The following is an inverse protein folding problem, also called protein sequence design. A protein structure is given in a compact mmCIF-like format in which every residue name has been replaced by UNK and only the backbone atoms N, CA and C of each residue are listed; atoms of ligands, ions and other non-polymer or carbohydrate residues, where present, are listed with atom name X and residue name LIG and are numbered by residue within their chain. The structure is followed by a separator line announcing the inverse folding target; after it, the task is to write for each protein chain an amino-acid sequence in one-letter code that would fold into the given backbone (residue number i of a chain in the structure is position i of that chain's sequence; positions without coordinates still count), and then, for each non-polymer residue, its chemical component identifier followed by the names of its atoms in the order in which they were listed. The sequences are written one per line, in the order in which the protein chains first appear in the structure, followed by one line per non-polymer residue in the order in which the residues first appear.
data_IF_938434789687
#
_entry.id   IF_938434789687
#
_cell.length_a   1.000
_cell.length_b   1.000
_cell.length_c   1.000
_cell.angle_alpha   90.00
_cell.angle_beta   90.00
_cell.angle_gamma   90.00
#
_symmetry.space_group_name_H-M   'P 1'
#
loop_
_entity.id
_entity.type
_entity.pdbx_description
1 polymer ?
#
# COMPACT_ATOMS: atom_id res chain seq x y z
N UNK A 1 -37.14 41.79 40.36
CA UNK A 1 -37.26 40.00 40.70
C UNK A 1 -36.17 39.69 40.43
N UNK A 2 -35.78 38.96 41.55
CA UNK A 2 -34.39 38.10 41.97
C UNK A 2 -33.40 37.84 40.67
N UNK A 3 -32.21 38.42 40.89
CA UNK A 3 -30.82 38.62 41.97
C UNK A 3 -30.22 36.95 41.52
N UNK A 4 -28.92 36.93 40.52
CA UNK A 4 -27.54 36.49 41.42
C UNK A 4 -27.27 35.05 41.55
N UNK A 5 -26.25 34.69 40.91
CA UNK A 5 -25.01 33.43 41.10
C UNK A 5 -24.77 33.01 42.31
N UNK A 6 -23.80 31.86 41.80
CA UNK A 6 -22.79 31.29 42.72
C UNK A 6 -23.17 29.91 43.58
N UNK A 7 -22.00 29.23 42.99
CA UNK A 7 -21.11 28.09 43.51
C UNK A 7 -22.03 26.78 44.47
N UNK A 8 -21.20 26.03 44.55
CA UNK A 8 -20.37 24.92 45.53
C UNK A 8 -19.71 23.87 45.25
N UNK A 9 -18.63 23.37 45.55
CA UNK A 9 -18.09 22.42 45.64
C UNK A 9 -18.24 21.18 46.60
N UNK A 10 -18.36 19.98 46.63
CA UNK A 10 -18.44 19.11 47.37
C UNK A 10 -17.43 18.09 47.78
N UNK A 11 -16.47 18.10 48.34
CA UNK A 11 -15.20 16.80 48.98
C UNK A 11 -16.06 15.95 49.88
N UNK A 12 -16.24 14.80 50.09
CA UNK A 12 -16.03 13.76 51.16
C UNK A 12 -16.14 12.39 50.48
N UNK A 13 -14.81 11.68 50.69
CA UNK A 13 -14.23 10.88 52.13
C UNK A 13 -14.89 9.73 52.11
N UNK A 14 -13.82 8.50 52.57
CA UNK A 14 -13.99 6.78 52.81
C UNK A 14 -14.58 6.43 53.74
N UNK A 15 -15.29 5.20 54.00
CA UNK A 15 -15.13 4.38 54.73
C UNK A 15 -16.11 2.68 54.47
N UNK A 16 -15.58 1.99 53.88
CA UNK A 16 -15.64 0.89 55.35
C UNK A 16 -16.94 -0.03 55.36
N UNK A 17 -16.74 -1.18 55.29
CA UNK A 17 -17.51 -2.51 55.76
C UNK A 17 -18.60 -3.04 55.02
N UNK A 18 -18.88 -4.40 54.34
CA UNK A 18 -19.31 -5.30 55.05
C UNK A 18 -20.63 -5.76 53.66
N UNK A 19 -19.98 -6.83 53.24
CA UNK A 19 -20.70 -8.55 53.74
C UNK A 19 -19.79 -9.37 52.64
N UNK A 20 -19.31 -10.56 52.54
CA UNK A 20 -19.45 -11.28 51.92
C UNK A 20 -20.27 -12.69 51.25
N UNK A 21 -20.75 -12.89 50.22
CA UNK A 21 -21.68 -13.89 49.63
C UNK A 21 -21.27 -14.40 48.72
N UNK A 22 -20.96 -15.81 49.68
CA UNK A 22 -20.37 -16.53 48.65
C UNK A 22 -21.02 -17.36 47.81
N UNK A 23 -21.05 -17.55 46.76
CA UNK A 23 -21.90 -18.24 46.08
C UNK A 23 -20.93 -19.28 45.14
N UNK A 24 -20.57 -20.20 45.53
CA UNK A 24 -20.03 -21.61 44.67
C UNK A 24 -21.22 -21.94 43.22
N UNK A 25 -20.48 -21.39 42.13
CA UNK A 25 -20.97 -21.85 40.90
C UNK A 25 -20.30 -23.17 40.59
N UNK A 26 -20.77 -24.41 40.83
CA UNK A 26 -20.18 -25.46 40.63
C UNK A 26 -20.15 -25.68 39.09
N UNK A 27 -18.86 -24.97 38.32
CA UNK A 27 -19.27 -24.80 36.67
C UNK A 27 -18.81 -26.43 36.07
N UNK A 28 -20.04 -27.66 35.96
CA UNK A 28 -19.25 -28.69 35.37
C UNK A 28 -18.82 -28.50 34.17
N UNK A 29 -17.51 -28.98 34.01
CA UNK A 29 -16.67 -29.35 32.86
C UNK A 29 -16.29 -30.48 32.14
N UNK A 30 -17.39 -30.03 31.14
CA UNK A 30 -17.38 -31.62 30.30
C UNK A 30 -16.28 -31.47 29.39
N UNK A 31 -14.89 -32.26 29.49
CA UNK A 31 -14.07 -32.64 28.71
C UNK A 31 -14.62 -33.71 28.21
N UNK A 32 -15.30 -33.02 26.44
CA UNK A 32 -15.13 -33.89 25.17
C UNK A 32 -14.39 -33.98 24.90
N UNK A 33 -13.59 -35.00 25.11
CA UNK A 33 -12.35 -35.89 23.90
C UNK A 33 -12.31 -35.23 22.54
N UNK A 34 -11.32 -34.24 22.26
CA UNK A 34 -11.63 -34.14 20.92
C UNK A 34 -10.62 -35.64 20.56
N UNK A 35 -11.80 -36.25 19.73
CA UNK A 35 -11.34 -37.67 18.94
C UNK A 35 -10.37 -37.02 17.88
N UNK A 36 -8.90 -36.62 18.53
CA UNK A 36 -7.83 -36.51 17.43
C UNK A 36 -7.76 -37.88 16.37
N UNK A 37 -8.18 -37.69 15.44
CA UNK A 37 -8.72 -38.70 14.14
C UNK A 37 -6.76 -39.20 13.78
N UNK A 38 -6.55 -40.19 14.50
CA UNK A 38 -5.39 -40.88 14.40
C UNK A 38 -4.33 -40.76 13.02
N UNK A 39 -5.40 -41.08 12.00
CA UNK A 39 -5.48 -41.86 10.89
C UNK A 39 -5.19 -40.84 10.03
N UNK A 40 -5.49 -38.99 10.81
CA UNK A 40 -4.19 -38.23 9.35
C UNK A 40 -3.05 -37.86 9.98
N UNK A 41 -2.28 -38.89 9.67
CA UNK A 41 -1.00 -38.87 9.02
C UNK A 41 -0.61 -38.22 7.91
N UNK A 42 -1.00 -36.64 7.71
CA UNK A 42 -0.87 -35.94 6.53
C UNK A 42 0.54 -36.32 6.47
N UNK A 43 0.69 -37.00 5.00
CA UNK A 43 2.72 -37.23 4.53
C UNK A 43 2.97 -35.40 4.69
N UNK A 44 3.62 -35.15 5.74
CA UNK A 44 4.18 -33.58 5.21
C UNK A 44 5.28 -33.51 4.48
N UNK A 45 5.15 -33.02 3.23
CA UNK A 45 6.17 -33.07 2.12
C UNK A 45 7.47 -32.63 3.27
N UNK A 46 8.33 -32.86 2.56
CA UNK A 46 9.93 -32.83 3.25
C UNK A 46 9.76 -31.32 3.20
N UNK A 47 9.78 -30.41 2.63
CA UNK A 47 10.16 -28.96 2.80
C UNK A 47 9.44 -28.67 4.22
N UNK A 48 7.62 -28.70 4.08
CA UNK A 48 7.38 -28.35 5.38
C UNK A 48 7.76 -29.24 6.49
N UNK A 49 8.59 -30.58 6.65
CA UNK A 49 8.72 -30.52 7.10
C UNK A 49 10.44 -30.04 7.93
N UNK A 50 11.04 -29.61 7.13
CA UNK A 50 12.16 -29.11 7.62
C UNK A 50 12.17 -27.76 8.32
N UNK A 51 11.13 -26.98 7.26
CA UNK A 51 10.40 -25.91 7.91
C UNK A 51 10.35 -25.65 9.61
N UNK A 52 9.93 -26.65 9.98
CA UNK A 52 9.44 -27.62 11.30
C UNK A 52 10.95 -26.93 12.17
N UNK A 53 11.90 -27.88 11.69
CA UNK A 53 12.90 -27.77 12.51
C UNK A 53 13.52 -26.83 11.94
N UNK A 54 13.41 -25.68 11.97
CA UNK A 54 14.13 -24.07 11.79
C UNK A 54 15.45 -24.28 10.89
N UNK A 55 15.33 -25.53 9.40
CA UNK A 55 15.96 -25.80 8.71
C UNK A 55 15.95 -24.50 7.23
N UNK A 56 16.91 -24.32 6.81
CA UNK A 56 16.62 -23.65 5.55
C UNK A 56 16.53 -24.14 4.35
N UNK A 57 15.13 -23.78 3.64
CA UNK A 57 14.47 -24.59 2.96
C UNK A 57 14.83 -23.64 1.73
N UNK A 58 15.57 -24.39 0.57
CA UNK A 58 15.63 -23.60 -0.97
C UNK A 58 14.81 -23.41 -1.65
N UNK A 59 14.40 -22.54 -1.78
CA UNK A 59 13.52 -22.28 -2.32
C UNK A 59 14.06 -21.61 -4.37
N UNK A 60 14.04 -22.94 -5.46
CA UNK A 60 14.58 -22.47 -6.85
C UNK A 60 12.88 -21.67 -7.23
N UNK A 61 13.15 -20.44 -7.46
CA UNK A 61 12.29 -19.63 -8.17
C UNK A 61 13.14 -19.17 -9.20
N UNK A 62 13.24 -18.92 -9.99
CA UNK A 62 14.42 -18.20 -10.76
C UNK A 62 13.50 -16.45 -10.30
N UNK A 63 14.36 -15.57 -10.41
CA UNK A 63 14.47 -14.06 -10.30
C UNK A 63 15.57 -13.43 -10.73
N UNK A 64 14.96 -12.31 -11.66
CA UNK A 64 15.75 -11.43 -12.31
C UNK A 64 16.63 -10.97 -10.85
N UNK A 65 17.94 -10.17 -11.64
CA UNK A 65 18.66 -9.57 -10.51
C UNK A 65 18.07 -7.96 -10.55
N UNK A 66 17.56 -7.19 -11.75
CA UNK A 66 16.93 -6.27 -11.76
C UNK A 66 15.47 -6.31 -12.34
N UNK A 67 14.56 -5.54 -11.47
CA UNK A 67 13.16 -5.60 -11.48
C UNK A 67 12.85 -5.22 -13.17
N UNK A 68 11.58 -5.84 -13.70
CA UNK A 68 11.42 -5.02 -14.69
C UNK A 68 11.10 -3.26 -14.97
N UNK A 69 10.89 -2.35 -15.81
CA UNK A 69 10.77 -1.14 -15.37
C UNK A 69 9.37 -1.13 -15.95
N UNK A 70 7.86 -0.61 -15.71
CA UNK A 70 6.88 -0.12 -16.50
C UNK A 70 6.95 1.30 -16.75
N UNK A 71 7.54 1.54 -17.90
CA UNK A 71 7.18 2.80 -18.55
C UNK A 71 5.65 3.14 -18.51
N UNK A 72 5.41 4.87 -18.18
CA UNK A 72 4.03 5.14 -18.62
C UNK A 72 4.00 5.22 -20.21
N UNK A 73 2.89 4.95 -20.43
CA UNK A 73 2.06 5.35 -22.41
C UNK A 73 1.97 6.23 -22.33
N UNK A 74 2.64 7.33 -23.68
CA UNK A 74 2.81 8.61 -23.39
C UNK A 74 1.04 9.02 -24.08
N UNK A 75 1.03 10.21 -24.81
CA UNK A 75 -0.37 10.83 -24.75
C UNK A 75 -1.25 10.98 -23.48
N UNK A 76 -0.92 11.40 -22.59
CA UNK A 76 -1.67 12.25 -21.15
C UNK A 76 -0.89 13.18 -20.61
N UNK A 77 0.11 13.40 -21.30
CA UNK A 77 1.33 14.46 -20.51
C UNK A 77 0.47 15.72 -20.28
N UNK A 78 0.04 15.98 -20.99
CA UNK A 78 -1.25 17.43 -21.33
C UNK A 78 -2.25 17.72 -20.05
N UNK A 79 -2.72 16.71 -19.55
CA UNK A 79 -3.72 16.25 -18.44
C UNK A 79 -3.51 16.60 -17.64
N UNK A 80 -2.00 16.95 -16.75
CA UNK A 80 -1.99 17.49 -16.07
C UNK A 80 -1.14 18.82 -16.37
N UNK A 81 -1.11 19.55 -15.17
CA UNK A 81 -0.45 21.06 -15.34
C UNK A 81 0.44 20.70 -14.23
N UNK A 82 1.36 21.93 -14.20
CA UNK A 82 2.57 21.73 -13.05
C UNK A 82 2.12 22.13 -11.71
N UNK A 83 1.35 23.01 -11.85
CA UNK A 83 0.17 22.77 -10.73
C UNK A 83 -0.27 22.63 -9.67
N UNK A 84 -1.07 21.29 -10.73
CA UNK A 84 -2.03 20.11 -10.54
C UNK A 84 -0.99 19.14 -9.54
N UNK A 85 0.19 18.82 -10.60
CA UNK A 85 1.21 18.10 -10.28
C UNK A 85 1.50 18.42 -8.69
N UNK A 86 2.13 19.63 -8.51
CA UNK A 86 2.74 20.34 -7.20
C UNK A 86 1.74 20.06 -6.33
N UNK A 87 0.26 19.87 -6.62
CA UNK A 87 -0.76 20.21 -5.11
C UNK A 87 -0.47 19.31 -4.75
N UNK A 88 -0.41 17.77 -5.49
CA UNK A 88 -0.46 16.20 -5.12
C UNK A 88 0.25 15.80 -4.68
N UNK A 89 1.83 16.80 -4.74
CA UNK A 89 3.20 16.25 -4.58
C UNK A 89 3.24 16.98 -3.09
N UNK A 90 3.39 17.78 -2.83
CA UNK A 90 2.80 18.56 -1.57
C UNK A 90 2.00 18.06 -0.53
N UNK A 91 1.21 17.07 -0.62
CA UNK A 91 0.16 16.53 -0.03
C UNK A 91 0.89 14.82 0.39
N UNK A 92 1.97 14.93 -0.35
CA UNK A 92 2.54 13.55 -0.47
C UNK A 92 3.76 13.48 0.15
N UNK A 93 4.57 14.39 0.79
CA UNK A 93 5.20 14.83 1.50
C UNK A 93 5.03 14.11 2.90
N UNK A 94 6.31 13.48 3.54
CA UNK A 94 6.48 12.44 4.70
C UNK A 94 6.49 13.03 5.41
N UNK A 95 5.28 14.75 6.24
CA UNK A 95 6.01 15.39 7.11
C UNK A 95 5.85 15.14 8.59
N UNK A 96 5.31 13.66 8.92
CA UNK A 96 4.56 13.25 10.26
C UNK A 96 6.17 12.73 10.94
N UNK A 97 6.12 12.72 12.11
CA UNK A 97 7.46 11.99 13.18
C UNK A 97 6.63 11.86 14.24
N UNK A 98 7.41 10.47 14.69
CA UNK A 98 7.88 9.15 14.07
C UNK A 98 6.85 8.98 13.08
N UNK A 99 7.96 8.22 12.19
CA UNK A 99 7.02 7.82 10.61
C UNK A 99 6.76 5.99 10.67
N UNK A 100 5.58 5.76 10.31
CA UNK A 100 5.24 4.57 10.37
C UNK A 100 6.11 3.68 9.02
N UNK A 101 5.84 2.31 9.33
CA UNK A 101 6.11 1.33 8.11
C UNK A 101 5.34 1.73 7.06
N UNK A 102 4.43 1.58 6.74
CA UNK A 102 3.43 2.14 5.86
C UNK A 102 3.68 3.69 5.14
N UNK A 103 4.04 4.45 6.16
CA UNK A 103 4.63 5.95 5.41
C UNK A 103 5.71 5.93 4.77
N UNK A 104 6.48 4.76 5.11
CA UNK A 104 7.51 4.92 4.64
C UNK A 104 7.54 4.53 3.02
N UNK A 105 7.23 3.13 3.07
CA UNK A 105 6.79 2.52 2.02
C UNK A 105 6.07 3.44 1.16
N UNK A 106 4.74 3.71 1.44
CA UNK A 106 4.22 5.01 0.62
C UNK A 106 5.28 5.86 0.11
N UNK A 107 5.91 6.72 0.89
CA UNK A 107 7.22 7.93 0.45
C UNK A 107 7.81 7.29 -0.65
N UNK A 108 8.97 6.23 -0.12
CA UNK A 108 9.91 5.14 -1.22
C UNK A 108 9.24 4.97 -2.73
N UNK A 109 7.87 4.56 -2.75
CA UNK A 109 7.25 4.34 -3.40
C UNK A 109 7.15 5.89 -4.76
N UNK A 110 6.69 6.73 -4.12
CA UNK A 110 6.49 8.22 -4.45
C UNK A 110 7.60 8.61 -5.22
N UNK A 111 8.55 8.75 -4.02
CA UNK A 111 9.79 9.81 -4.11
C UNK A 111 11.30 9.33 -4.69
N UNK A 112 11.36 7.49 -4.74
CA UNK A 112 12.31 6.83 -5.19
C UNK A 112 13.20 6.96 -4.14
N UNK A 113 14.79 6.22 -4.94
CA UNK A 113 15.73 5.62 -3.55
C UNK A 113 16.36 6.96 -3.85
N UNK A 114 16.70 7.71 -4.89
CA UNK A 114 17.45 9.31 -4.99
C UNK A 114 16.46 10.54 -4.22
N UNK A 115 15.78 10.16 -3.77
CA UNK A 115 14.86 11.40 -3.01
C UNK A 115 15.45 12.34 -2.08
N UNK A 116 15.73 13.36 -2.27
CA UNK A 116 16.76 14.38 -1.07
C UNK A 116 15.22 15.64 -0.49
N UNK A 117 14.72 15.27 0.20
CA UNK A 117 13.71 16.14 1.20
C UNK A 117 14.37 16.55 2.39
N UNK A 118 14.48 17.74 2.03
CA UNK A 118 15.01 19.07 3.29
C UNK A 118 14.43 18.78 5.12
N UNK A 119 14.98 19.41 5.53
CA UNK A 119 14.89 19.89 7.23
C UNK A 119 13.33 20.91 7.07
N UNK A 120 13.55 21.49 6.26
CA UNK A 120 12.60 22.99 5.46
C UNK A 120 11.75 22.23 4.84
N UNK A 121 11.58 21.42 3.86
CA UNK A 121 10.16 20.69 3.21
C UNK A 121 9.66 20.14 4.54
N UNK A 122 10.18 18.84 5.08
CA UNK A 122 9.24 17.59 5.85
C UNK A 122 9.77 17.73 7.34
N UNK A 123 10.70 18.73 8.13
CA UNK A 123 10.56 18.84 9.57
C UNK A 123 11.84 18.32 10.10
N UNK A 124 12.12 17.25 9.42
CA UNK A 124 13.53 16.32 9.53
C UNK A 124 13.35 15.85 7.81
N UNK A 125 14.87 16.04 7.71
CA UNK A 125 16.07 15.76 6.47
C UNK A 125 15.94 14.02 6.70
N UNK A 126 15.20 13.68 5.29
CA UNK A 126 15.24 12.42 4.96
C UNK A 126 15.57 11.89 3.58
N UNK A 127 16.16 10.83 3.38
CA UNK A 127 16.57 10.39 2.25
C UNK A 127 15.88 8.97 1.57
N UNK A 128 15.86 9.05 0.09
CA UNK A 128 15.17 7.85 -0.54
C UNK A 128 15.97 6.62 0.05
N UNK A 129 17.83 6.51 0.18
CA UNK A 129 18.78 5.83 0.75
C UNK A 129 18.06 5.72 2.24
N UNK A 130 17.56 6.56 2.72
CA UNK A 130 17.31 6.13 4.63
C UNK A 130 15.98 5.69 4.54
N UNK A 131 15.27 5.91 3.50
CA UNK A 131 13.57 5.39 3.47
C UNK A 131 13.76 4.24 3.18
N UNK A 132 14.61 3.61 1.96
CA UNK A 132 15.10 2.11 1.72
C UNK A 132 15.44 1.58 2.64
N UNK A 133 16.42 1.85 2.89
CA UNK A 133 17.63 1.00 4.66
C UNK A 133 16.43 0.55 5.56
N UNK A 134 15.48 1.97 6.11
CA UNK A 134 14.53 1.64 7.31
C UNK A 134 13.73 0.72 6.42
N UNK A 135 13.34 -0.10 5.76
CA UNK A 135 12.22 -1.06 5.53
C UNK A 135 13.31 -2.40 5.08
N UNK A 136 14.36 -2.56 5.30
CA UNK A 136 15.70 -3.50 4.49
C UNK A 136 16.45 -3.62 5.72
N UNK A 137 16.51 -3.06 6.66
CA UNK A 137 16.94 -3.53 8.10
C UNK A 137 16.81 -2.73 9.75
N UNK A 138 16.51 -3.86 10.28
CA UNK A 138 15.66 -3.55 11.15
C UNK A 138 16.33 -2.46 12.65
N UNK A 139 17.56 -2.52 12.79
CA UNK A 139 18.01 -1.06 13.63
C UNK A 139 17.93 0.37 12.66
N UNK A 140 18.09 -0.30 11.27
CA UNK A 140 17.41 1.60 10.95
C UNK A 140 16.07 1.69 10.97
N UNK A 141 15.04 0.59 11.05
CA UNK A 141 13.70 0.69 10.92
C UNK A 141 13.13 1.39 12.76
N UNK A 142 13.93 0.55 13.57
CA UNK A 142 13.89 0.56 14.80
C UNK A 142 13.92 2.50 15.28
N UNK A 143 14.91 3.17 14.19
CA UNK A 143 15.51 4.65 14.27
C UNK A 143 14.43 5.58 14.08
N UNK A 144 13.89 5.24 12.88
CA UNK A 144 12.97 6.08 12.03
C UNK A 144 11.40 5.60 12.66
N UNK A 145 10.97 4.68 12.81
CA UNK A 145 9.58 4.41 13.30
C UNK A 145 9.28 3.72 14.80
N UNK A 146 8.42 3.93 15.02
CA UNK A 146 7.69 4.10 16.59
C UNK A 146 7.60 2.24 16.47
N UNK A 147 8.63 2.06 17.38
CA UNK A 147 9.04 0.67 17.71
C UNK A 147 9.90 -0.20 18.43
N UNK A 148 9.93 -1.40 19.22
CA UNK A 148 10.81 -1.99 19.23
C UNK A 148 10.45 -3.78 19.03
N UNK A 149 9.74 -3.83 18.14
CA UNK A 149 9.55 -4.43 17.58
C UNK A 149 10.02 -4.60 15.76
N UNK A 150 10.43 -5.97 15.30
CA UNK A 150 11.47 -5.97 14.16
C UNK A 150 10.47 -6.11 12.96
N UNK A 151 10.74 -5.44 12.03
CA UNK A 151 9.91 -5.23 10.83
C UNK A 151 10.45 -7.09 9.87
N UNK A 152 11.72 -7.41 9.92
CA UNK A 152 12.40 -7.76 9.36
C UNK A 152 12.57 -9.45 10.45
N UNK A 153 11.84 -10.64 10.38
CA UNK A 153 12.06 -11.19 10.84
C UNK A 153 12.20 -12.64 10.34
N UNK A 154 13.38 -13.39 11.05
CA UNK A 154 14.03 -14.86 10.10
C UNK A 154 12.94 -15.78 9.77
N UNK A 155 12.43 -16.49 8.68
CA UNK A 155 11.56 -17.66 8.56
C UNK A 155 12.52 -18.93 8.11
N UNK A 156 12.17 -19.78 8.00
CA UNK A 156 12.58 -21.13 7.87
C UNK A 156 13.07 -21.14 6.29
N UNK A 157 11.94 -20.17 5.09
CA UNK A 157 12.01 -19.67 3.70
C UNK A 157 13.00 -18.59 3.56
N UNK A 158 13.67 -17.78 4.46
CA UNK A 158 14.45 -16.39 3.89
C UNK A 158 13.88 -15.64 5.13
N UNK A 159 13.14 -14.42 4.35
CA UNK A 159 13.01 -13.05 5.48
C UNK A 159 11.17 -12.97 5.47
N UNK A 160 10.85 -13.36 7.05
CA UNK A 160 9.23 -12.63 7.06
C UNK A 160 8.78 -11.06 6.76
N UNK A 161 8.32 -10.37 6.71
CA UNK A 161 7.66 -9.58 6.80
C UNK A 161 6.15 -9.17 7.63
N UNK A 162 7.03 -8.50 9.18
CA UNK A 162 5.80 -8.05 9.63
C UNK A 162 4.15 -7.30 8.74
N UNK A 163 3.47 -7.79 9.03
CA UNK A 163 1.78 -7.83 8.37
C UNK A 163 1.10 -6.71 9.83
N UNK A 164 0.66 -6.11 9.39
CA UNK A 164 -0.54 -4.79 10.22
C UNK A 164 -1.80 -5.92 10.12
N UNK A 165 -1.30 -7.43 10.65
CA UNK A 165 -2.65 -7.65 11.22
C UNK A 165 -3.53 -7.45 12.20
N UNK A 166 -3.32 -6.87 13.23
CA UNK A 166 -3.99 -6.58 14.09
C UNK A 166 -4.47 -4.89 14.53
N UNK A 167 -6.12 -4.54 14.31
CA UNK A 167 -6.35 -3.64 14.56
C UNK A 167 -6.56 -3.11 15.76
N UNK A 168 -5.54 -3.18 16.70
CA UNK A 168 -5.01 -2.34 17.74
C UNK A 168 -4.17 -0.86 17.16
N UNK A 169 -5.08 0.03 17.19
CA UNK A 169 -4.43 0.94 16.70
C UNK A 169 -3.72 1.85 17.48
N UNK A 170 -2.55 1.59 18.31
CA UNK A 170 -1.08 1.38 18.49
C UNK A 170 -0.09 0.88 18.57
N UNK A 171 -0.68 -0.52 17.81
CA UNK A 171 0.64 -1.42 17.13
C UNK A 171 0.79 -1.51 15.73
N UNK A 172 -0.57 -1.37 15.62
CA UNK A 172 -0.56 -1.59 14.02
C UNK A 172 0.04 -0.43 13.14
N UNK A 173 0.93 0.26 13.23
CA UNK A 173 1.86 1.08 12.45
C UNK A 173 3.06 0.64 12.18
N UNK A 174 3.65 -0.74 12.18
CA UNK A 174 5.38 -0.97 12.45
C UNK A 174 5.31 -2.41 11.26
N UNK A 175 4.55 -2.85 10.55
CA UNK A 175 4.14 -3.72 9.39
C UNK A 175 3.89 -2.91 8.31
N UNK A 176 4.27 -3.96 7.24
CA UNK A 176 3.18 -3.34 6.02
C UNK A 176 1.75 -3.76 6.07
N UNK A 177 1.45 -3.06 5.31
CA UNK A 177 -0.02 -2.38 5.32
C UNK A 177 -0.80 -3.78 4.55
N UNK A 178 -0.30 -4.67 3.49
CA UNK A 178 -0.88 -5.78 2.75
C UNK A 178 0.06 -6.72 2.72
N UNK A 179 0.17 -7.67 2.01
CA UNK A 179 0.89 -8.82 2.08
C UNK A 179 2.00 -8.81 0.80
N UNK A 180 3.27 -8.83 1.06
CA UNK A 180 4.10 -8.09 -0.32
C UNK A 180 4.25 -7.29 -1.17
N UNK A 181 3.66 -6.14 0.12
CA UNK A 181 3.60 -4.95 -0.58
C UNK A 181 5.13 -4.12 -0.56
N UNK A 182 5.92 -4.50 0.79
CA UNK A 182 7.13 -4.17 0.69
C UNK A 182 7.84 -5.28 -0.55
N UNK A 183 7.89 -5.99 -0.98
CA UNK A 183 8.53 -6.64 -2.09
C UNK A 183 7.83 -5.97 -3.55
N UNK A 184 7.04 -5.53 -3.55
CA UNK A 184 6.25 -4.84 -4.44
C UNK A 184 6.99 -3.41 -4.74
N UNK A 185 6.79 -2.86 -3.84
CA UNK A 185 7.44 -1.35 -3.93
C UNK A 185 9.17 -1.33 -4.22
N UNK A 186 9.77 -2.52 -3.38
CA UNK A 186 11.36 -2.41 -3.99
C UNK A 186 11.01 -2.97 -5.36
N UNK A 187 10.58 -3.32 -5.74
CA UNK A 187 10.37 -3.91 -7.58
C UNK A 187 10.16 -2.37 -8.46
N UNK A 188 9.44 -1.59 -8.05
CA UNK A 188 8.78 -0.87 -8.88
C UNK A 188 9.87 0.67 -8.55
N UNK A 189 10.50 0.63 -7.44
CA UNK A 189 11.64 1.84 -7.18
C UNK A 189 12.84 0.58 -7.73
N UNK A 190 12.89 -0.32 -8.19
CA UNK A 190 14.39 -0.56 -8.76
C UNK A 190 15.25 -1.40 -8.29
N UNK A 191 14.93 -1.56 -7.06
CA UNK A 191 16.10 -2.29 -6.31
C UNK A 191 16.42 -3.72 -6.65
N UNK A 192 17.63 -3.68 -6.45
CA UNK A 192 18.18 -5.38 -6.98
C UNK A 192 17.63 -6.00 -5.95
N UNK A 193 17.29 -7.68 -7.01
CA UNK A 193 16.60 -9.06 -5.83
C UNK A 193 17.65 -9.01 -4.89
N UNK A 194 19.56 -8.87 -5.36
CA UNK A 194 20.26 -9.60 -4.71
C UNK A 194 20.63 -8.18 -3.29
N UNK A 195 19.73 -7.03 -3.24
CA UNK A 195 19.89 -6.08 -2.32
C UNK A 195 19.92 -6.43 -1.08
N UNK A 196 20.75 -6.17 0.05
CA UNK A 196 21.23 -6.33 1.21
C UNK A 196 20.01 -6.47 2.35
N UNK A 197 19.49 -7.15 3.20
CA UNK A 197 18.45 -7.20 4.02
C UNK A 197 19.03 -7.71 5.34
N UNK A 198 19.04 -6.97 6.36
CA UNK A 198 19.01 -7.11 7.70
C UNK A 198 17.82 -7.26 8.50
N UNK A 199 17.86 -8.64 8.73
CA UNK A 199 16.96 -9.24 9.76
C UNK A 199 17.08 -9.45 11.14
N UNK A 200 16.17 -9.31 11.89
CA UNK A 200 16.60 -9.74 13.84
C UNK A 200 17.45 -10.46 14.20
N UNK A 201 17.66 -11.41 13.19
CA UNK A 201 19.00 -12.62 13.64
C UNK A 201 20.15 -12.34 12.68
N UNK A 202 20.47 -11.03 12.25
CA UNK A 202 21.87 -10.76 11.66
C UNK A 202 22.04 -10.35 10.05
N UNK A 203 23.22 -10.57 9.51
CA UNK A 203 23.23 -9.64 7.90
C UNK A 203 23.24 -11.35 7.01
N UNK A 204 22.93 -10.64 5.71
CA UNK A 204 23.49 -11.72 4.45
C UNK A 204 22.14 -12.05 4.13
N UNK A 205 20.70 -11.81 4.37
CA UNK A 205 19.37 -11.84 3.62
C UNK A 205 19.58 -10.77 2.12
N UNK A 206 18.88 -11.09 1.31
CA UNK A 206 18.37 -10.08 -0.02
C UNK A 206 17.02 -10.16 -0.06
N UNK A 207 16.56 -9.58 -0.34
CA UNK A 207 15.05 -8.86 -1.52
C UNK A 207 15.19 -10.41 -1.84
N UNK A 208 15.92 -11.37 -2.62
CA UNK A 208 15.22 -12.37 -2.86
C UNK A 208 15.00 -13.45 -1.63
N UNK A 209 15.60 -13.58 -0.74
CA UNK A 209 14.79 -13.88 0.76
C UNK A 209 13.60 -13.62 1.00
N UNK A 210 13.36 -12.35 0.80
CA UNK A 210 11.94 -11.87 1.30
C UNK A 210 10.89 -12.59 0.30
N UNK A 211 11.33 -12.81 -1.25
CA UNK A 211 10.64 -12.88 -2.11
C UNK A 211 10.08 -14.62 -2.19
N UNK A 212 10.89 -15.25 -1.80
CA UNK A 212 11.07 -16.47 -1.39
C UNK A 212 10.17 -16.87 -0.50
N UNK A 213 10.07 -16.01 0.98
CA UNK A 213 8.88 -16.32 1.58
C UNK A 213 7.64 -16.23 0.98
N UNK A 214 7.37 -15.17 0.42
CA UNK A 214 6.13 -14.81 0.33
C UNK A 214 5.82 -16.20 -0.85
N UNK A 215 6.69 -16.57 -1.87
CA UNK A 215 6.35 -17.38 -2.57
C UNK A 215 6.10 -18.80 -1.46
N UNK A 216 6.66 -19.52 -1.11
CA UNK A 216 6.42 -20.49 0.12
C UNK A 216 5.25 -20.32 0.69
N UNK A 217 4.77 -18.60 1.70
CA UNK A 217 3.32 -18.60 2.26
C UNK A 217 2.68 -18.28 1.54
N UNK A 218 2.53 -18.69 -0.28
CA UNK A 218 1.40 -18.03 -0.92
C UNK A 218 -0.09 -19.32 -0.40
N UNK A 219 -0.95 -18.32 0.00
CA UNK A 219 -2.49 -18.83 0.30
C UNK A 219 -3.34 -17.61 -0.56
N UNK A 220 -4.21 -18.72 -1.35
CA UNK A 220 -5.10 -17.62 -1.83
C UNK A 220 -6.21 -17.06 -0.82
N UNK A 221 -6.10 -16.84 0.41
CA UNK A 221 -6.77 -16.34 1.27
C UNK A 221 -6.16 -15.29 1.67
N UNK A 222 -4.82 -14.56 1.38
CA UNK A 222 -4.79 -13.89 1.63
C UNK A 222 -4.83 -12.67 0.51
N UNK A 223 -4.40 -11.24 0.63
CA UNK A 223 -4.27 -10.56 -0.61
C UNK A 223 -3.44 -10.56 -1.83
N UNK A 224 -3.97 -10.77 -2.33
CA UNK A 224 -2.63 -11.28 -4.06
C UNK A 224 -2.14 -10.42 -4.95
N UNK A 225 -3.14 -9.21 -4.80
CA UNK A 225 -2.36 -7.90 -5.82
C UNK A 225 -1.07 -7.91 -5.77
N UNK A 226 -0.33 -7.36 -4.66
CA UNK A 226 1.38 -7.15 -4.02
C UNK A 226 2.01 -7.85 -4.43
N UNK A 227 1.77 -9.51 -4.49
CA UNK A 227 2.51 -10.45 -4.53
C UNK A 227 2.54 -10.63 -6.18
N UNK A 228 1.13 -10.37 -6.82
CA UNK A 228 1.26 -10.06 -8.48
C UNK A 228 2.25 -9.24 -9.25
N UNK A 229 2.63 -7.84 -8.39
CA UNK A 229 3.17 -7.35 -8.66
C UNK A 229 4.74 -7.41 -8.81
N UNK A 230 5.01 -7.93 -7.38
CA UNK A 230 6.22 -8.77 -7.05
C UNK A 230 6.68 -10.18 -8.09
N UNK A 231 5.87 -10.53 -8.08
CA UNK A 231 6.27 -11.95 -9.63
C UNK A 231 6.50 -10.93 -10.61
N UNK A 232 5.28 -10.34 -11.26
CA UNK A 232 5.38 -9.84 -12.29
C UNK A 232 6.78 -8.80 -12.71
N UNK A 233 7.08 -8.01 -12.10
CA UNK A 233 8.76 -7.16 -12.36
C UNK A 233 9.94 -8.06 -12.11
N UNK A 234 10.45 -8.90 -10.55
CA UNK A 234 11.15 -9.80 -10.59
C UNK A 234 11.03 -11.41 -10.73
N UNK A 235 10.15 -11.60 -11.34
CA UNK A 235 10.12 -13.38 -11.81
C UNK A 235 10.58 -13.94 -13.14
N UNK A 236 11.14 -14.43 -13.09
CA UNK A 236 11.93 -15.09 -14.58
C UNK A 236 11.25 -16.27 -15.20
N UNK A 237 10.64 -16.41 -14.12
CA UNK A 237 9.68 -17.98 -14.18
C UNK A 237 7.94 -17.99 -14.09
N UNK A 238 7.24 -18.36 -14.65
CA UNK A 238 6.06 -18.78 -15.22
C UNK A 238 5.54 -19.44 -13.66
N UNK A 239 5.93 -20.10 -13.09
CA UNK A 239 5.70 -21.17 -12.16
C UNK A 239 6.68 -20.94 -10.39
N UNK A 240 5.78 -21.58 -9.52
CA UNK A 240 6.70 -22.03 -8.65
C UNK A 240 5.84 -22.73 -7.21
N UNK A 241 6.61 -23.57 -6.20
CA UNK A 241 5.98 -24.12 -5.63
C UNK A 241 5.97 -23.95 -3.94
N UNK A 242 4.77 -23.69 -3.25
CA UNK A 242 4.67 -23.46 -2.06
C UNK A 242 5.64 -24.13 -1.39
N UNK A 243 5.39 -24.18 -0.19
CA UNK A 243 5.64 -24.94 1.40
C UNK A 243 5.24 -26.16 1.24
N UNK A 244 3.44 -26.47 0.56
CA UNK A 244 2.69 -27.77 0.67
C UNK A 244 3.65 -28.30 -0.51
N UNK A 245 4.01 -28.19 -1.33
CA UNK A 245 4.80 -28.58 -2.38
C UNK A 245 3.33 -28.90 -3.63
N UNK A 246 2.63 -27.58 -3.79
CA UNK A 246 1.61 -27.16 -4.94
C UNK A 246 2.02 -26.60 -5.75
N UNK A 247 1.79 -26.48 -7.28
CA UNK A 247 2.70 -25.66 -7.96
C UNK A 247 1.12 -24.76 -8.15
N UNK A 248 2.03 -23.79 -8.46
CA UNK A 248 1.19 -22.43 -8.88
C UNK A 248 1.51 -21.89 -10.12
N UNK A 249 1.19 -21.09 -10.51
CA UNK A 249 1.33 -20.26 -11.86
C UNK A 249 0.86 -18.76 -11.88
N UNK A 250 1.53 -17.41 -12.62
CA UNK A 250 1.47 -16.77 -13.34
C UNK A 250 0.13 -15.96 -13.76
N UNK A 251 -0.35 -17.46 -14.41
CA UNK A 251 -1.45 -17.73 -14.80
C UNK A 251 -2.48 -17.61 -13.71
N UNK A 252 -2.77 -18.69 -13.23
CA UNK A 252 -3.85 -19.11 -12.11
C UNK A 252 -3.26 -18.28 -10.60
N UNK A 253 -2.72 -17.25 -10.66
CA UNK A 253 -2.43 -16.13 -9.91
C UNK A 253 -3.04 -15.20 -10.70
N UNK A 254 -3.15 -14.66 -11.84
CA UNK A 254 -4.54 -13.70 -12.90
C UNK A 254 -5.55 -14.09 -12.65
N UNK A 255 -6.00 -15.30 -12.92
CA UNK A 255 -7.31 -15.59 -12.50
C UNK A 255 -7.65 -15.66 -11.67
N UNK A 256 -6.69 -16.24 -10.32
CA UNK A 256 -7.36 -15.97 -8.84
C UNK A 256 -7.82 -15.06 -8.98
N UNK A 257 -7.22 -13.45 -9.01
CA UNK A 257 -7.36 -11.83 -9.36
C UNK A 257 -8.16 -11.57 -9.79
N UNK A 258 -8.74 -12.08 -11.57
CA UNK A 258 -9.74 -11.52 -12.28
C UNK A 258 -11.00 -12.37 -11.83
N UNK A 259 -11.09 -13.40 -10.60
CA UNK A 259 -12.13 -13.94 -10.09
C UNK A 259 -12.83 -13.09 -9.18
N UNK A 260 -11.79 -12.37 -8.36
CA UNK A 260 -12.10 -11.26 -6.81
C UNK A 260 -13.64 -10.54 -7.01
N UNK A 261 -13.97 -10.54 -6.41
CA UNK A 261 -15.51 -9.48 -6.30
C UNK A 261 -15.16 -7.81 -6.90
N UNK A 262 -15.63 -7.19 -7.39
CA UNK A 262 -15.09 -5.50 -7.73
C UNK A 262 -15.60 -4.68 -6.35
N UNK A 263 -14.19 -4.07 -6.24
CA UNK A 263 -14.17 -3.38 -5.16
C UNK A 263 -14.72 -3.93 -3.45
N UNK A 264 -14.44 -5.15 -3.41
CA UNK A 264 -13.69 -5.98 -2.21
C UNK A 264 -12.83 -5.62 -1.70
N UNK A 265 -12.36 -5.88 -0.66
CA UNK A 265 -10.51 -5.44 -0.46
C UNK A 265 -10.10 -4.23 0.01
N UNK A 266 -9.09 -4.56 0.23
CA UNK A 266 -8.07 -3.31 0.79
C UNK A 266 -8.29 -2.08 -0.19
N UNK A 267 -8.16 -0.87 0.14
CA UNK A 267 -8.31 0.37 -0.63
C UNK A 267 -9.56 0.55 -1.89
N UNK A 268 -10.30 -0.19 -1.13
CA UNK A 268 -11.76 -0.66 -1.92
C UNK A 268 -11.51 -1.23 -3.46
N UNK A 269 -10.16 -2.55 -3.47
CA UNK A 269 -10.11 -3.34 -4.41
C UNK A 269 -9.50 -2.97 -5.53
N UNK A 270 -8.79 -1.91 -5.22
CA UNK A 270 -7.85 -0.85 -6.31
C UNK A 270 -6.74 -1.15 -6.42
N UNK A 271 -6.02 -2.40 -5.74
CA UNK A 271 -4.64 -2.82 -5.76
C UNK A 271 -5.08 -3.96 -7.30
N UNK A 272 -6.11 -4.77 -7.28
CA UNK A 272 -6.14 -5.71 -8.04
C UNK A 272 -6.22 -5.34 -9.63
N UNK A 273 -7.19 -3.75 -9.98
CA UNK A 273 -6.30 -3.60 -11.38
C UNK A 273 -5.15 -2.96 -11.68
N UNK A 274 -4.80 -2.04 -10.42
CA UNK A 274 -3.16 -2.17 -10.76
C UNK A 274 -2.18 -3.57 -11.05
N UNK A 275 -2.69 -4.53 -10.58
CA UNK A 275 -1.71 -5.43 -10.46
C UNK A 275 -2.15 -6.22 -11.67
N UNK A 276 -3.02 -6.78 -12.45
CA UNK A 276 -3.56 -6.80 -13.40
C UNK A 276 -3.01 -5.90 -14.63
N UNK A 277 -2.94 -4.64 -14.46
CA UNK A 277 -2.05 -3.83 -15.55
C UNK A 277 -0.74 -4.07 -15.65
N UNK A 278 -0.33 -4.18 -14.13
CA UNK A 278 1.25 -4.29 -14.13
C UNK A 278 1.80 -5.95 -15.00
N UNK A 279 1.08 -6.83 -14.40
CA UNK A 279 1.03 -7.75 -15.25
C UNK A 279 1.03 -8.09 -16.82
N UNK A 280 0.19 -7.54 -17.58
CA UNK A 280 -0.06 -7.51 -18.54
C UNK A 280 0.99 -6.84 -19.20
N UNK A 281 1.82 -5.49 -18.71
CA UNK A 281 2.50 -4.73 -19.52
C UNK A 281 3.98 -5.45 -18.85
N UNK A 282 4.09 -6.45 -17.69
CA UNK A 282 5.33 -7.35 -17.90
C UNK A 282 5.71 -8.42 -18.69
N UNK A 283 4.47 -9.13 -19.22
CA UNK A 283 4.16 -9.53 -20.28
C UNK A 283 4.94 -9.54 -21.38
N UNK A 284 3.87 -8.38 -21.94
CA UNK A 284 4.60 -7.72 -23.17
C UNK A 284 6.43 -8.08 -23.42
N UNK A 285 7.58 -7.61 -22.25
CA UNK A 285 8.41 -8.11 -22.30
C UNK A 285 8.89 -9.58 -22.17
N UNK A 286 8.08 -9.81 -21.26
CA UNK A 286 8.43 -11.29 -20.14
C UNK A 286 7.96 -12.75 -20.77
N UNK A 287 6.78 -12.25 -21.60
CA UNK A 287 6.31 -13.77 -22.25
C UNK A 287 5.38 -14.63 -21.39
N UNK A 288 5.22 -14.25 -19.80
CA UNK A 288 5.03 -15.65 -19.04
C UNK A 288 3.14 -15.58 -18.67
N UNK A 289 2.81 -15.01 -19.07
CA UNK A 289 1.20 -15.37 -18.96
C UNK A 289 0.77 -15.37 -20.49
N UNK A 290 0.06 -16.75 -20.54
CA UNK A 290 -0.65 -17.26 -21.46
C UNK A 290 -1.57 -16.16 -22.67
N UNK A 291 -1.66 -16.32 -23.99
CA UNK A 291 -2.53 -15.76 -24.37
C UNK A 291 -4.10 -15.36 -24.08
N UNK A 292 -4.43 -16.47 -23.70
CA UNK A 292 -5.95 -16.77 -23.50
C UNK A 292 -6.17 -15.53 -21.89
N UNK A 293 -5.19 -15.92 -20.76
CA UNK A 293 -5.21 -14.69 -19.80
C UNK A 293 -4.75 -13.57 -20.15
N UNK A 294 -3.93 -13.39 -20.52
CA UNK A 294 -3.70 -12.10 -21.23
C UNK A 294 -5.09 -11.35 -21.87
N UNK A 295 -5.75 -12.01 -22.69
CA UNK A 295 -7.07 -11.50 -23.38
C UNK A 295 -8.32 -11.30 -22.39
N UNK A 296 -8.07 -12.34 -21.13
CA UNK A 296 -9.06 -11.96 -20.29
C UNK A 296 -9.09 -10.97 -19.57
N UNK A 297 -7.89 -10.88 -19.14
CA UNK A 297 -7.72 -9.41 -18.75
C UNK A 297 -7.86 -8.08 -19.61
N UNK A 298 -7.30 -8.17 -20.56
CA UNK A 298 -8.18 -6.90 -21.59
C UNK A 298 -9.37 -6.89 -21.71
N UNK A 299 -10.01 -8.01 -21.53
CA UNK A 299 -11.74 -8.19 -21.77
C UNK A 299 -12.58 -7.39 -20.17
N UNK A 300 -11.66 -7.87 -19.09
CA UNK A 300 -11.96 -7.26 -18.02
C UNK A 300 -11.90 -5.98 -18.10
N UNK A 301 -10.41 -5.23 -18.10
CA UNK A 301 -10.18 -3.69 -18.51
C UNK A 301 -11.42 -2.86 -19.40
N UNK A 302 -11.82 -3.14 -20.78
CA UNK A 302 -12.87 -3.31 -21.78
C UNK A 302 -14.06 -2.80 -20.69
N UNK A 303 -14.35 -4.07 -19.74
CA UNK A 303 -15.52 -3.55 -18.99
C UNK A 303 -15.39 -2.77 -17.66
N UNK A 304 -13.98 -2.59 -17.42
CA UNK A 304 -14.26 -1.74 -16.35
C UNK A 304 -14.13 0.00 -16.79
N UNK A 305 -13.66 0.35 -17.81
CA UNK A 305 -12.93 1.11 -18.60
C UNK A 305 -14.58 1.46 -18.62
N UNK A 306 -15.79 0.89 -19.17
CA UNK A 306 -17.22 0.96 -19.54
C UNK A 306 -18.14 1.36 -17.94
N UNK A 307 -17.49 0.57 -16.79
CA UNK A 307 -18.02 0.46 -15.76
C UNK A 307 -17.92 2.00 -15.42
N UNK A 308 -16.19 2.57 -15.05
CA UNK A 308 -15.81 3.80 -14.60
C UNK A 308 -16.22 5.09 -14.96
N UNK A 309 -16.62 5.01 -16.50
CA UNK A 309 -16.73 5.96 -16.85
C UNK A 309 -18.23 6.44 -16.78
N UNK A 310 -19.48 5.54 -16.66
CA UNK A 310 -20.45 5.97 -16.04
C UNK A 310 -20.59 5.87 -15.14
N UNK A 311 -19.59 5.75 -13.76
CA UNK A 311 -19.50 5.55 -12.56
C UNK A 311 -19.22 6.97 -12.03
N UNK A 312 -18.25 7.65 -12.56
CA UNK A 312 -17.62 8.74 -12.86
C UNK A 312 -18.75 9.51 -12.02
N UNK A 313 -18.08 10.79 -10.85
CA UNK A 313 -19.21 11.85 -10.07
C UNK A 313 -19.62 12.54 -10.98
N UNK A 314 -20.44 13.32 -10.69
CA UNK A 314 -20.80 15.22 -11.36
C UNK A 314 -19.40 15.62 -11.44
N UNK A 315 -18.18 15.70 -10.48
CA UNK A 315 -17.43 16.36 -10.06
C UNK A 315 -16.24 15.95 -11.10
N UNK A 316 -16.31 14.94 -11.47
CA UNK A 316 -15.16 14.29 -12.52
C UNK A 316 -14.42 12.76 -11.79
N UNK A 317 -14.57 12.96 -10.55
CA UNK A 317 -13.86 11.88 -9.38
C UNK A 317 -14.49 10.91 -9.16
N UNK A 318 -14.45 9.46 -8.73
CA UNK A 318 -14.36 8.44 -8.23
C UNK A 318 -14.52 8.38 -6.72
N UNK A 319 -15.80 7.35 -6.42
CA UNK A 319 -15.73 7.26 -4.89
C UNK A 319 -15.56 5.72 -4.70
N UNK A 320 -15.48 5.36 -3.53
CA UNK A 320 -15.69 3.38 -3.02
C UNK A 320 -17.11 2.89 -3.82
N UNK A 321 -17.93 3.33 -4.73
CA UNK A 321 -18.31 2.91 -5.42
C UNK A 321 -18.63 3.12 -6.66
N UNK A 322 -17.50 2.65 -6.84
CA UNK A 322 -16.88 3.15 -8.34
C UNK A 322 -17.33 1.89 -8.85
N UNK A 323 -17.63 0.44 -8.46
CA UNK A 323 -18.36 -0.32 -8.39
C UNK A 323 -20.02 -0.41 -7.79
N UNK A 324 -20.60 -0.77 -9.19
CA UNK A 324 -22.09 -1.15 -8.47
C UNK A 324 -22.69 -1.55 -7.09
N UNK A 325 -21.46 -2.25 -6.50
CA UNK A 325 -21.99 -3.13 -5.64
C UNK A 325 -21.11 -3.02 -4.49
N UNK A 326 -20.52 -1.52 -3.80
CA UNK A 326 -19.67 -1.67 -2.90
C UNK A 326 -21.00 -1.16 -1.56
N UNK A 327 -20.63 -1.79 -0.57
CA UNK A 327 -21.33 -1.19 0.75
C UNK A 327 -21.23 0.02 0.81
N UNK A 328 -21.71 1.02 1.79
CA UNK A 328 -21.79 2.79 1.91
C UNK A 328 -21.30 3.20 2.83
N UNK A 329 -20.33 2.23 3.47
CA UNK A 329 -19.92 2.98 5.07
C UNK A 329 -18.52 3.62 4.47
N UNK A 330 -17.99 4.35 4.94
CA UNK A 330 -16.35 5.18 4.81
C UNK A 330 -15.67 4.15 5.68
N UNK A 331 -14.66 4.28 4.90
CA UNK A 331 -13.64 3.33 4.93
C UNK A 331 -12.79 4.08 6.66
N UNK A 332 -12.30 5.55 5.61
CA UNK A 332 -11.64 6.32 6.53
C UNK A 332 -12.28 7.12 7.85
N UNK A 333 -13.72 7.15 7.31
CA UNK A 333 -14.84 7.86 7.69
C UNK A 333 -15.17 9.18 7.56
N UNK A 334 -14.30 9.73 6.13
CA UNK A 334 -14.32 10.77 5.44
C UNK A 334 -14.41 10.70 4.06
N UNK A 335 -15.46 11.15 3.93
CA UNK A 335 -15.74 10.98 2.29
C UNK A 335 -14.54 11.50 1.03
N UNK A 336 -14.08 12.69 1.28
CA UNK A 336 -12.63 13.39 0.48
C UNK A 336 -11.62 12.35 0.93
N UNK A 337 -11.17 12.02 1.60
CA UNK A 337 -9.89 10.87 1.85
C UNK A 337 -10.57 9.72 0.81
N UNK A 338 -11.41 9.07 0.74
CA UNK A 338 -12.70 7.74 0.35
C UNK A 338 -12.40 8.47 -1.03
N UNK A 339 -12.66 9.22 -1.50
CA UNK A 339 -12.78 9.83 -2.91
C UNK A 339 -10.99 10.16 -3.88
N UNK A 340 -10.17 10.57 -2.98
CA UNK A 340 -8.63 10.77 -3.21
C UNK A 340 -8.48 9.69 -3.31
N UNK A 341 -8.57 8.53 -2.56
CA UNK A 341 -8.01 6.97 -2.41
C UNK A 341 -8.77 6.43 -3.61
N UNK A 342 -9.77 6.39 -4.44
CA UNK A 342 -10.23 5.82 -5.43
C UNK A 342 -9.90 6.69 -6.71
N UNK A 343 -9.68 7.63 -6.02
CA UNK A 343 -9.59 8.49 -7.69
C UNK A 343 -7.62 8.18 -7.97
N UNK A 344 -6.66 8.37 -7.26
CA UNK A 344 -5.85 8.23 -7.03
C UNK A 344 -5.15 7.14 -7.21
N UNK A 345 -6.14 5.81 -7.25
CA UNK A 345 -5.52 4.19 -8.00
C UNK A 345 -6.00 4.15 -8.80
N UNK A 346 -7.05 4.43 -9.11
CA UNK A 346 -7.42 4.41 -10.38
C UNK A 346 -6.85 4.96 -11.60
N UNK A 347 -6.27 6.52 -11.16
CA UNK A 347 -5.38 7.15 -12.12
C UNK A 347 -3.97 6.18 -12.35
N UNK A 348 -3.23 5.49 -11.49
CA UNK A 348 -2.64 4.59 -11.48
C UNK A 348 -2.29 3.48 -12.69
N UNK A 349 -3.21 2.59 -12.20
CA UNK A 349 -2.90 1.80 -13.56
C UNK A 349 -3.68 2.17 -14.94
N UNK A 350 -4.32 3.23 -14.78
CA UNK A 350 -4.68 4.32 -16.25
C UNK A 350 -3.37 4.68 -16.49
N UNK A 351 -2.16 5.20 -15.69
CA UNK A 351 -1.17 5.95 -16.63
C UNK A 351 -0.21 5.44 -17.24
N UNK A 352 -0.72 3.94 -16.90
CA UNK A 352 0.34 2.55 -17.51
C UNK A 352 -0.11 1.59 -18.68
N UNK A 353 -1.90 1.89 -18.41
CA UNK A 353 -2.33 1.04 -19.72
C UNK A 353 -2.37 2.05 -20.98
N UNK A 354 -2.46 0.75 -21.90
CA UNK A 354 -2.88 1.18 -23.22
C UNK A 354 -4.06 1.74 -23.53
N UNK A 355 -3.83 2.31 -24.60
CA UNK A 355 -5.23 3.73 -25.03
C UNK A 355 -6.53 2.45 -25.16
N UNK A 356 -6.28 1.81 -25.41
CA UNK A 356 -7.73 0.85 -25.78
C UNK A 356 -8.11 0.47 -24.70
N UNK A 357 -7.31 0.11 -23.57
CA UNK A 357 -7.79 -0.48 -22.13
C UNK A 357 -8.16 0.73 -21.39
N UNK A 358 -8.33 1.70 -21.34
CA UNK A 358 -7.83 2.84 -20.45
C UNK A 358 -9.67 3.82 -20.76
N UNK A 359 -9.83 4.80 -20.23
CA UNK A 359 -11.22 5.86 -20.11
C UNK A 359 -10.53 6.56 -21.19
N UNK A 360 -11.22 7.15 -21.85
CA UNK A 360 -11.18 8.50 -22.58
C UNK A 360 -10.53 9.73 -22.13
N UNK A 361 -8.92 10.46 -22.40
CA UNK A 361 -8.58 11.66 -21.88
C UNK A 361 -9.43 12.90 -21.40
N UNK A 362 -10.65 13.06 -21.52
CA UNK A 362 -11.91 13.69 -21.28
C UNK A 362 -11.82 13.16 -19.90
N UNK A 363 -12.82 12.13 -19.62
CA UNK A 363 -12.81 11.45 -18.26
C UNK A 363 -11.88 11.27 -17.13
N UNK A 364 -10.45 11.12 -18.03
CA UNK A 364 -9.00 11.48 -16.97
C UNK A 364 -9.07 12.74 -16.63
N UNK A 365 -8.92 13.76 -18.03
CA UNK A 365 -8.63 15.14 -17.45
C UNK A 365 -10.20 15.33 -16.19
N UNK A 366 -11.11 15.40 -16.05
CA UNK A 366 -12.48 15.29 -15.38
C UNK A 366 -11.92 14.87 -14.16
N UNK A 367 -11.18 13.34 -13.77
CA UNK A 367 -10.84 12.86 -12.44
C UNK A 367 -9.53 13.32 -12.12
N UNK A 368 -8.51 13.96 -12.86
CA UNK A 368 -7.45 14.92 -12.31
C UNK A 368 -8.20 16.20 -11.49
N UNK A 369 -8.73 17.11 -12.25
CA UNK A 369 -9.21 18.66 -11.80
C UNK A 369 -10.29 18.00 -10.25
N UNK A 370 -10.93 16.64 -10.55
CA UNK A 370 -11.85 16.03 -9.30
C UNK A 370 -10.84 15.81 -8.26
N UNK A 371 -9.50 15.41 -8.02
CA UNK A 371 -8.87 14.87 -7.45
C UNK A 371 -8.36 16.27 -6.45
N UNK A 372 -7.77 17.20 -7.61
CA UNK A 372 -6.78 18.32 -7.06
C UNK A 372 -7.97 18.91 -6.47
N UNK A 373 -9.49 19.42 -6.77
CA UNK A 373 -10.11 19.76 -6.05
C UNK A 373 -10.27 18.86 -4.47
N UNK A 374 -10.18 17.69 -4.21
CA UNK A 374 -10.31 16.92 -2.78
C UNK A 374 -9.26 16.74 -2.40
N UNK A 375 -8.08 17.03 -2.82
CA UNK A 375 -6.80 17.15 -1.92
C UNK A 375 -6.77 19.18 -1.67
N UNK A 376 -7.49 19.73 -2.27
CA UNK A 376 -7.60 21.15 -1.47
C UNK A 376 -8.65 21.42 -0.74
N UNK A 377 -9.49 20.55 -0.29
CA UNK A 377 -10.67 20.49 0.34
C UNK A 377 -10.40 19.74 1.69
N UNK A 378 -9.12 19.02 1.55
CA UNK A 378 -8.41 18.56 3.00
C UNK A 378 -8.33 19.48 3.84
N UNK A 379 -8.39 18.77 4.71
CA UNK A 379 -7.80 20.06 5.84
C UNK A 379 -6.42 20.73 6.18
N UNK A 380 -6.18 21.94 6.88
CA UNK A 380 -4.96 22.29 7.23
C UNK A 380 -3.48 21.26 7.48
N UNK A 381 -2.65 21.48 6.82
CA UNK A 381 -1.38 20.63 7.17
C UNK A 381 -1.56 20.26 8.71
N UNK A 382 -1.78 20.89 9.69
CA UNK A 382 -1.74 20.77 11.31
C UNK A 382 -2.73 20.11 11.86
N UNK A 383 -3.91 19.57 10.84
CA UNK A 383 -5.18 19.06 11.37
C UNK A 383 -4.99 17.80 10.79
N UNK A 384 -4.43 18.09 9.59
CA UNK A 384 -3.67 16.16 8.60
C UNK A 384 -3.64 15.25 9.88
N UNK A 385 -3.69 13.58 9.32
CA UNK A 385 -2.47 12.59 9.94
C UNK A 385 -1.89 12.09 8.68
N UNK A 386 -1.00 11.24 9.61
CA UNK A 386 -0.44 10.35 8.49
C UNK A 386 -1.21 9.44 7.11
N UNK A 387 -2.35 9.45 7.84
CA UNK A 387 -3.86 8.37 7.03
C UNK A 387 -3.92 9.03 6.05
N UNK A 388 -4.43 10.52 6.07
CA UNK A 388 -4.54 11.35 4.69
C UNK A 388 -3.51 11.29 3.73
N UNK A 389 -2.09 11.25 4.27
CA UNK A 389 -0.67 11.10 3.21
C UNK A 389 -1.21 9.68 2.33
N UNK A 390 -1.33 8.80 2.68
CA UNK A 390 -1.44 7.62 1.78
C UNK A 390 -2.48 7.51 1.00
N UNK A 391 -3.24 8.13 0.57
CA UNK A 391 -3.94 8.35 -0.38
C UNK A 391 -3.61 9.28 -1.70
N UNK A 392 -3.55 10.01 -1.09
CA UNK A 392 -2.25 11.68 -1.58
C UNK A 392 -0.62 10.95 -1.95
N UNK A 393 -0.02 9.97 -1.59
CA UNK A 393 0.71 9.29 -2.18
C UNK A 393 0.32 8.60 -3.68
N UNK A 394 -0.94 7.90 -3.32
CA UNK A 394 -1.21 7.07 -4.99
C UNK A 394 -1.42 8.36 -5.83
N UNK A 395 -2.45 9.07 -5.24
CA UNK A 395 -2.21 10.54 -6.16
C UNK A 395 -0.91 10.58 -6.89
N UNK A 396 -0.62 11.31 -5.90
CA UNK A 396 1.45 11.92 -6.78
C UNK A 396 1.63 11.22 -7.70
N UNK A 397 1.91 9.57 -7.06
CA UNK A 397 2.18 8.81 -8.18
C UNK A 397 1.64 8.84 -9.71
N UNK A 398 0.27 8.36 -9.41
CA UNK A 398 -0.26 8.60 -10.39
C UNK A 398 0.15 9.89 -11.60
N UNK A 399 -0.16 10.86 -10.78
CA UNK A 399 -0.02 12.41 -11.90
C UNK A 399 1.54 12.30 -12.08
N UNK A 400 2.18 11.86 -11.57
CA UNK A 400 3.89 12.10 -12.15
C UNK A 400 4.05 10.62 -13.18
N UNK A 401 3.22 9.75 -13.39
CA UNK A 401 3.32 8.97 -14.43
C UNK A 401 2.77 9.52 -15.65
N UNK A 402 1.40 10.00 -15.20
CA UNK A 402 0.75 10.51 -16.44
C UNK A 402 1.61 11.94 -17.21
N UNK A 403 2.16 13.05 -16.31
CA UNK A 403 3.30 13.72 -16.70
C UNK A 403 4.75 13.44 -17.23
N UNK A 404 4.98 11.66 -16.79
CA UNK A 404 5.98 11.23 -17.63
C UNK A 404 7.21 12.04 -16.60
N UNK A 405 7.41 12.25 -15.33
CA UNK A 405 8.24 12.83 -14.41
C UNK A 405 8.72 12.18 -13.42
N UNK A 406 10.39 12.15 -12.98
CA UNK A 406 10.19 11.77 -11.52
C UNK A 406 9.56 12.71 -10.32
N UNK A 407 8.85 12.04 -9.48
CA UNK A 407 8.76 12.99 -8.46
C UNK A 407 9.90 13.74 -7.71
N UNK A 408 10.43 13.14 -7.79
CA UNK A 408 11.55 14.16 -7.35
C UNK A 408 12.98 14.88 -7.79
N UNK A 409 12.65 14.68 -8.92
CA UNK A 409 13.47 15.62 -9.73
C UNK A 409 12.21 16.84 -10.15
N UNK A 410 11.13 16.76 -10.41
CA UNK A 410 10.22 17.68 -10.64
C UNK A 410 10.28 18.67 -9.19
N UNK A 411 9.76 17.87 -8.22
CA UNK A 411 9.64 18.64 -6.67
C UNK A 411 10.96 19.25 -6.75
N UNK A 412 12.31 18.86 -7.42
CA UNK A 412 13.75 19.47 -6.85
C UNK A 412 13.92 20.37 -7.63
N UNK A 413 13.69 20.35 -8.96
CA UNK A 413 13.66 22.00 -9.54
C UNK A 413 12.57 22.67 -8.80
N UNK A 414 11.60 22.65 -8.49
CA UNK A 414 10.51 23.73 -8.06
C UNK A 414 11.09 24.13 -6.96
N UNK A 415 11.36 23.58 -6.11
CA UNK A 415 12.44 23.45 -4.78
C UNK A 415 13.64 25.15 -4.97
N UNK A 416 14.27 24.13 -5.53
CA UNK A 416 16.01 25.41 -5.87
C UNK A 416 15.39 26.38 -7.19
N UNK A 417 14.68 26.38 -8.04
CA UNK A 417 14.56 27.39 -8.13
C UNK A 417 13.73 28.53 -7.75
N UNK A 418 13.40 28.38 -6.04
CA UNK A 418 12.65 29.24 -5.62
C UNK A 418 11.10 29.55 -5.70
N UNK A 419 10.62 28.58 -6.72
CA UNK A 419 9.18 28.94 -6.76
C UNK A 419 8.34 28.61 -5.85
N UNK A 420 8.67 27.90 -5.01
CA UNK A 420 7.44 27.50 -3.69
C UNK A 420 7.08 28.52 -2.94
N UNK A 421 5.94 28.51 -2.18
CA UNK A 421 5.92 29.60 -0.73
C UNK A 421 4.81 28.26 0.29
N UNK A 422 5.39 28.13 1.32
CA UNK A 422 4.87 27.63 2.07
C UNK A 422 3.19 28.18 2.51
N UNK A 423 2.06 27.30 2.65
CA UNK A 423 0.89 27.46 2.66
C UNK A 423 0.70 26.97 3.87
N UNK A 424 -0.89 27.11 4.63
CA UNK A 424 -1.28 25.99 5.29
C UNK A 424 -1.80 24.60 5.06
N UNK A 425 -1.52 24.80 3.58
CA UNK A 425 -2.19 23.52 2.60
C UNK A 425 -1.06 23.06 1.89
N UNK A 426 0.08 23.26 2.71
CA UNK A 426 1.38 23.20 1.70
C UNK A 426 2.65 23.94 1.26
N UNK A 427 3.47 23.06 0.07
CA UNK A 427 3.73 24.29 -0.78
C UNK A 427 2.98 24.61 -2.01
N UNK A 428 2.93 25.63 -2.55
CA UNK A 428 2.47 26.03 -3.54
C UNK A 428 2.78 26.81 -4.77
N UNK A 429 2.97 27.20 -5.69
CA UNK A 429 3.70 28.02 -6.74
C UNK A 429 3.42 29.32 -6.45
N UNK A 430 5.00 30.39 -6.49
CA UNK A 430 4.81 32.03 -6.52
C UNK A 430 3.87 32.51 -7.78
N UNK A 431 3.34 33.42 -7.35
CA UNK A 431 2.02 34.49 -8.02
C UNK A 431 1.06 34.02 -8.66
N UNK A 432 0.69 33.22 -8.13
CA UNK A 432 -0.97 32.79 -7.74
C UNK A 432 -1.36 33.59 -7.21
N UNK A 433 -2.01 34.71 -7.54
CA UNK A 433 -3.45 34.92 -6.70
C UNK A 433 -4.57 33.59 -7.10
N UNK A 434 -4.84 32.44 -6.57
CA UNK A 434 -6.20 32.25 -6.44
C UNK A 434 -7.42 32.90 -6.13
N UNK A 435 -8.55 33.38 -7.21
CA UNK A 435 -9.84 34.26 -6.76
C UNK A 435 -10.28 32.99 -6.09
N UNK A 436 -10.32 33.74 -4.68
CA UNK A 436 -11.39 33.28 -3.86
C UNK A 436 -12.45 33.59 -3.74
N UNK A 437 -13.35 32.48 -4.88
CA UNK A 437 -14.33 32.34 -5.34
C UNK A 437 -15.29 31.48 -4.26
#
# INVERSE_FOLDING_TARGET
MCLSSLRSKLVVSRSAAGKLLTSATLGVLLIVPACIDSDREVKMKAPARRALLNKRVDTHFPLRSSPLEIVPIGGMEELVSDEELLTALSSALPIWHPQTVPTILHALRVWGTDARLTKEMVGVPITGRTMLLSVTNNSAASEMTLGERTLLERSPYGVEVAINTRGDGETGLRGEGHYAQLTAVLAEVGVQSNYEVVASSGNGFTVKDLIAHNLREYSTSKEQAWLAVTLALYGSSDSWVDKFGDKHSLDELAITLLRQNQGEGACFGCHIPYALMIMLRANETAGFLSKEVSKDISERFRRWVWELERSQLPRGGWSRNWTSYSPVVSFYGDEVIDRITATGHHLEWISIAPASLRPSNSVVRSAVKALIQDIDALPDLGARSFKSMWPCTHAANALCRIRNVSANDFWSNAWEGGNLVMTNKGFRMKGEKRDQR
#
